data_IF_873665879481
#
_entry.id   IF_873665879481
#
_cell.length_a   1.000
_cell.length_b   1.000
_cell.length_c   1.000
_cell.angle_alpha   90.00
_cell.angle_beta   90.00
_cell.angle_gamma   90.00
#
_symmetry.space_group_name_H-M   'P 1'
#
loop_
_entity.id
_entity.type
_entity.pdbx_description
1 polymer ?
#
# COMPACT_ATOMS: atom_id res chain seq x y z
N UNK A 1 -22.45 73.32 -22.52
CA UNK A 1 -21.05 74.16 -22.75
C UNK A 1 -19.83 73.41 -23.09
N UNK A 2 -19.02 74.02 -23.65
CA UNK A 2 -17.72 72.42 -23.89
C UNK A 2 -16.79 72.20 -22.47
N UNK A 3 -17.01 73.41 -21.57
CA UNK A 3 -16.68 73.19 -20.47
C UNK A 3 -16.97 71.90 -18.83
N UNK A 4 -18.52 71.99 -19.38
CA UNK A 4 -19.64 71.08 -18.96
C UNK A 4 -19.24 69.27 -19.48
N UNK A 5 -18.84 69.30 -20.93
CA UNK A 5 -18.48 67.79 -21.86
C UNK A 5 -16.99 67.56 -21.32
N UNK A 6 -16.12 68.69 -21.04
CA UNK A 6 -14.72 68.26 -20.48
C UNK A 6 -14.90 67.34 -19.41
N UNK A 7 -15.59 68.19 -18.60
CA UNK A 7 -16.12 67.40 -16.85
C UNK A 7 -16.72 66.05 -17.30
N UNK A 8 -17.72 66.05 -17.35
CA UNK A 8 -18.13 64.69 -17.89
C UNK A 8 -17.14 63.29 -18.20
N UNK A 9 -16.19 63.79 -19.42
CA UNK A 9 -15.46 63.20 -19.75
C UNK A 9 -14.18 62.63 -18.73
N UNK A 10 -13.84 63.67 -17.72
CA UNK A 10 -12.88 63.51 -17.29
C UNK A 10 -13.40 62.55 -15.78
N UNK A 11 -14.71 62.73 -15.26
CA UNK A 11 -14.72 61.97 -14.55
C UNK A 11 -15.34 60.63 -15.08
N UNK A 12 -15.89 60.08 -16.27
CA UNK A 12 -16.21 59.35 -16.87
C UNK A 12 -14.50 58.20 -16.97
N UNK A 13 -13.93 59.04 -17.37
CA UNK A 13 -12.20 58.20 -17.18
C UNK A 13 -11.96 58.36 -16.22
N UNK A 14 -11.59 59.01 -15.02
CA UNK A 14 -11.75 58.60 -13.69
C UNK A 14 -11.85 57.04 -12.74
N UNK A 15 -13.85 57.13 -12.95
CA UNK A 15 -14.31 56.15 -12.68
C UNK A 15 -13.97 54.97 -13.59
N UNK A 16 -13.52 54.88 -14.33
CA UNK A 16 -13.04 53.65 -15.22
C UNK A 16 -11.27 53.68 -15.24
N UNK A 17 -10.58 54.40 -14.37
CA UNK A 17 -9.05 54.07 -13.78
C UNK A 17 -9.64 53.40 -12.48
N UNK A 18 -10.59 53.72 -12.02
CA UNK A 18 -10.69 53.54 -10.12
C UNK A 18 -11.01 51.74 -10.58
N UNK A 19 -12.27 51.52 -11.54
CA UNK A 19 -12.55 50.03 -11.44
C UNK A 19 -11.70 49.21 -12.12
N UNK A 20 -11.02 49.51 -12.96
CA UNK A 20 -9.18 48.93 -13.81
C UNK A 20 -8.35 49.06 -12.28
N UNK A 21 -8.37 49.91 -11.59
CA UNK A 21 -7.45 49.65 -10.31
C UNK A 21 -7.85 48.27 -9.46
N UNK A 22 -9.72 48.51 -9.39
CA UNK A 22 -9.71 47.01 -8.11
C UNK A 22 -9.88 45.93 -8.75
N UNK A 23 -10.01 46.00 -10.30
CA UNK A 23 -10.08 44.96 -10.80
C UNK A 23 -8.46 44.27 -10.71
N UNK A 24 -7.89 45.10 -10.92
CA UNK A 24 -6.32 44.77 -11.02
C UNK A 24 -5.73 43.84 -9.49
N UNK A 25 -5.93 44.84 -8.15
CA UNK A 25 -5.94 44.14 -6.97
C UNK A 25 -6.29 43.09 -6.68
N UNK A 26 -8.21 42.79 -7.52
CA UNK A 26 -8.87 41.35 -7.12
C UNK A 26 -7.99 40.63 -8.13
N UNK A 27 -7.41 40.55 -9.30
CA UNK A 27 -6.64 39.35 -9.70
C UNK A 27 -5.68 39.22 -9.59
N UNK A 28 -4.69 40.21 -8.41
CA UNK A 28 -3.03 39.87 -7.93
C UNK A 28 -3.61 39.12 -6.54
N UNK A 29 -4.87 39.37 -5.66
CA UNK A 29 -5.36 38.93 -4.82
C UNK A 29 -5.05 37.26 -4.84
N UNK A 30 -6.31 36.56 -6.51
CA UNK A 30 -6.28 35.57 -6.81
C UNK A 30 -5.21 34.83 -6.88
N UNK A 31 -4.53 35.55 -7.98
CA UNK A 31 -3.11 34.69 -8.32
C UNK A 31 -1.97 34.76 -6.99
N UNK A 32 -1.72 35.37 -6.05
CA UNK A 32 -1.47 35.10 -4.95
C UNK A 32 -1.91 33.68 -3.70
N UNK A 33 -3.43 33.60 -3.81
CA UNK A 33 -4.29 32.47 -3.17
C UNK A 33 -4.35 31.42 -3.96
N UNK A 34 -3.55 31.20 -5.76
CA UNK A 34 -3.59 30.51 -6.45
C UNK A 34 -2.05 30.06 -6.33
N UNK A 35 -1.31 30.78 -5.73
CA UNK A 35 0.38 30.21 -5.88
C UNK A 35 0.65 29.66 -4.39
N UNK A 36 -0.08 30.43 -2.87
CA UNK A 36 0.00 29.72 -1.75
C UNK A 36 -0.76 28.06 -1.88
N UNK A 37 -1.98 27.82 -2.37
CA UNK A 37 -2.28 26.31 -2.54
C UNK A 37 -1.58 25.55 -3.93
N UNK A 38 -0.73 26.16 -4.29
CA UNK A 38 0.14 25.18 -5.35
C UNK A 38 1.22 24.77 -4.55
N UNK A 39 1.86 25.83 -3.45
CA UNK A 39 2.74 25.55 -2.60
C UNK A 39 2.57 24.67 -1.80
N UNK A 40 1.54 24.57 -1.29
CA UNK A 40 0.62 23.75 -0.11
C UNK A 40 0.68 22.05 -0.75
N UNK A 41 0.33 22.32 -1.86
CA UNK A 41 -0.03 20.97 -3.04
C UNK A 41 1.05 20.22 -2.64
N UNK A 42 2.38 21.12 -3.62
CA UNK A 42 3.45 20.61 -3.96
C UNK A 42 4.39 19.96 -2.15
N UNK A 43 4.17 20.92 -1.51
CA UNK A 43 4.58 20.29 -0.32
C UNK A 43 3.45 18.81 0.48
N UNK A 44 2.78 18.91 -0.30
CA UNK A 44 1.82 17.21 0.15
C UNK A 44 2.36 16.40 -1.31
N UNK A 45 2.48 16.45 -2.05
CA UNK A 45 3.17 15.48 -2.78
C UNK A 45 4.56 14.97 -2.44
N UNK A 46 5.17 16.16 -2.38
CA UNK A 46 7.08 15.62 -1.34
C UNK A 46 6.40 15.42 -0.19
N UNK A 47 5.50 15.07 0.33
CA UNK A 47 5.40 14.32 1.84
C UNK A 47 5.28 12.98 1.26
N UNK A 48 4.26 12.84 0.44
CA UNK A 48 3.54 11.73 -0.60
C UNK A 48 4.85 10.77 -0.60
N UNK A 49 5.64 11.32 -1.66
CA UNK A 49 7.29 10.57 -2.85
C UNK A 49 8.04 10.45 -1.31
N UNK A 50 7.92 11.14 -0.18
CA UNK A 50 9.04 10.81 0.71
C UNK A 50 8.65 9.53 1.71
N UNK A 51 7.13 9.06 1.79
CA UNK A 51 6.57 7.83 2.44
C UNK A 51 6.26 7.08 1.61
N UNK A 52 6.69 7.17 0.28
CA UNK A 52 6.50 5.82 -0.90
C UNK A 52 8.16 5.47 -0.46
N UNK A 53 8.79 6.31 -0.41
CA UNK A 53 10.02 5.88 -0.94
C UNK A 53 10.75 5.07 0.19
N UNK A 54 10.22 5.70 1.62
CA UNK A 54 10.27 4.86 2.90
C UNK A 54 9.73 3.75 2.30
N UNK A 55 8.35 3.36 2.26
CA UNK A 55 7.64 1.93 2.49
C UNK A 55 8.92 1.16 1.52
N UNK A 56 8.55 1.60 0.08
CA UNK A 56 9.51 0.44 -0.84
C UNK A 56 11.08 0.52 -0.29
N UNK A 57 11.82 0.87 0.51
CA UNK A 57 12.83 1.16 1.06
C UNK A 57 12.66 -0.25 2.62
N UNK A 58 11.81 0.12 3.05
CA UNK A 58 11.40 -0.74 3.99
C UNK A 58 10.99 -2.37 3.47
N UNK A 59 10.36 -2.12 2.38
CA UNK A 59 9.77 -4.08 1.28
C UNK A 59 11.04 -4.26 1.23
N UNK A 60 11.80 -3.71 0.29
CA UNK A 60 13.31 -4.25 -0.28
C UNK A 60 13.88 -4.56 1.52
N UNK A 61 14.12 -4.13 2.48
CA UNK A 61 14.83 -4.92 3.32
C UNK A 61 14.15 -5.94 3.83
N UNK A 62 12.85 -6.35 3.81
CA UNK A 62 11.92 -7.28 4.23
C UNK A 62 12.27 -8.16 3.47
N UNK A 63 12.24 -8.19 2.10
CA UNK A 63 12.31 -8.67 0.91
C UNK A 63 13.90 -9.53 0.97
N UNK A 64 15.03 -8.89 1.09
CA UNK A 64 16.21 -9.41 1.70
C UNK A 64 16.50 -10.05 2.69
N UNK A 65 15.93 -9.59 3.55
CA UNK A 65 16.11 -10.54 5.38
C UNK A 65 15.07 -12.45 4.53
N UNK A 66 13.93 -12.11 4.25
CA UNK A 66 13.70 -12.91 3.93
C UNK A 66 13.89 -14.20 3.45
N UNK A 67 14.45 -14.07 2.14
CA UNK A 67 15.20 -14.62 1.42
C UNK A 67 16.72 -14.96 1.76
N UNK A 68 17.03 -14.28 2.97
CA UNK A 68 18.83 -14.62 3.57
C UNK A 68 18.14 -15.53 4.58
N UNK A 69 16.91 -15.64 5.06
CA UNK A 69 16.14 -16.48 6.37
C UNK A 69 16.11 -17.88 5.91
N UNK A 70 15.09 -17.62 4.73
CA UNK A 70 14.53 -19.01 3.91
C UNK A 70 15.72 -19.73 3.21
N UNK A 71 16.93 -19.16 2.65
CA UNK A 71 17.93 -19.93 1.98
C UNK A 71 17.58 -20.50 0.83
N UNK A 72 18.02 -21.34 0.45
CA UNK A 72 18.08 -21.93 -0.97
C UNK A 72 17.06 -23.08 -1.10
N UNK A 73 15.41 -22.58 -0.92
CA UNK A 73 14.80 -23.53 -0.79
C UNK A 73 14.54 -23.16 -2.17
N UNK A 74 14.10 -24.39 -3.55
CA UNK A 74 13.65 -24.24 -4.68
C UNK A 74 12.35 -22.93 -4.70
N UNK A 75 12.78 -22.25 -5.97
CA UNK A 75 11.59 -20.95 -6.25
C UNK A 75 10.51 -21.36 -6.62
N UNK A 76 10.64 -23.07 -6.59
CA UNK A 76 9.24 -23.31 -7.07
C UNK A 76 8.18 -23.60 -5.67
N UNK A 77 9.11 -24.04 -4.60
CA UNK A 77 8.20 -24.15 -3.28
C UNK A 77 8.20 -22.72 -2.35
N UNK A 78 9.10 -21.45 -2.75
CA UNK A 78 9.04 -20.56 -1.92
C UNK A 78 8.83 -19.44 -2.75
N UNK A 79 8.14 -18.56 -3.05
CA UNK A 79 8.63 -17.24 -4.00
C UNK A 79 8.09 -15.95 -3.31
N UNK A 80 8.94 -15.00 -3.44
CA UNK A 80 8.84 -13.72 -2.92
C UNK A 80 8.65 -12.65 -3.48
N UNK A 81 7.90 -11.93 -3.88
CA UNK A 81 7.83 -10.67 -4.60
C UNK A 81 6.77 -9.76 -3.90
N UNK A 82 7.19 -8.51 -4.68
CA UNK A 82 6.58 -7.28 -4.04
C UNK A 82 5.44 -6.87 -5.04
N UNK A 83 4.31 -6.51 -4.67
CA UNK A 83 2.96 -5.79 -5.67
C UNK A 83 2.62 -5.02 -5.39
N UNK A 84 2.34 -3.65 -5.55
CA UNK A 84 1.79 -2.27 -5.13
C UNK A 84 2.07 -1.96 -3.44
N UNK A 85 3.07 -2.22 -3.46
CA UNK A 85 3.51 -1.72 -2.04
C UNK A 85 3.42 -2.81 -0.83
N UNK A 86 2.81 -4.18 -1.28
CA UNK A 86 2.78 -5.50 -0.41
C UNK A 86 4.21 -6.55 -1.08
N UNK A 87 4.16 -7.08 0.00
CA UNK A 87 5.28 -7.79 0.12
C UNK A 87 4.51 -9.21 0.02
N UNK A 88 4.45 -10.38 -1.14
CA UNK A 88 3.71 -11.53 -0.82
C UNK A 88 5.18 -12.69 -0.82
N UNK A 89 4.57 -13.67 -0.02
CA UNK A 89 5.19 -14.91 0.49
C UNK A 89 4.14 -16.03 -0.05
N UNK A 90 4.54 -16.28 -1.14
CA UNK A 90 3.67 -17.71 -2.25
C UNK A 90 4.70 -18.81 -1.56
N UNK A 91 3.73 -19.51 -1.18
CA UNK A 91 4.63 -20.78 -0.58
C UNK A 91 3.77 -22.02 -1.25
N UNK A 92 4.28 -23.21 -1.68
CA UNK A 92 3.36 -24.06 -2.47
C UNK A 92 2.82 -25.14 -1.81
N UNK A 93 1.46 -25.67 -1.88
CA UNK A 93 0.68 -26.64 -1.13
C UNK A 93 1.28 -27.72 -0.61
N UNK A 94 2.23 -28.32 -1.93
CA UNK A 94 3.11 -29.37 -1.57
C UNK A 94 4.15 -29.61 -0.29
N UNK A 95 4.61 -27.93 -0.03
CA UNK A 95 5.35 -27.47 1.01
C UNK A 95 4.99 -27.73 2.33
N UNK A 96 3.57 -26.90 2.28
CA UNK A 96 3.24 -26.60 3.59
C UNK A 96 1.86 -27.77 3.89
N UNK A 97 1.62 -28.56 3.11
CA UNK A 97 0.61 -29.37 3.64
C UNK A 97 0.46 -31.10 2.92
N UNK A 98 0.42 -31.89 3.85
CA UNK A 98 0.02 -33.43 3.15
C UNK A 98 -1.00 -32.87 2.52
N UNK A 99 -1.21 -33.91 1.18
CA UNK A 99 -1.91 -34.08 0.04
C UNK A 99 -3.68 -34.11 0.75
N UNK A 100 -4.53 -33.75 0.05
CA UNK A 100 -5.96 -33.57 0.46
C UNK A 100 -5.70 -33.13 2.09
N UNK A 101 -5.04 -32.42 3.21
CA UNK A 101 -4.58 -32.36 4.14
C UNK A 101 -4.80 -30.93 4.62
N UNK A 102 -4.92 -30.40 5.88
CA UNK A 102 -4.41 -29.16 6.43
C UNK A 102 -3.66 -29.91 7.43
N UNK A 103 -2.95 -30.49 7.48
CA UNK A 103 -1.64 -31.08 8.52
C UNK A 103 -0.14 -30.28 8.00
N UNK A 104 0.40 -28.89 8.92
CA UNK A 104 1.75 -29.14 8.09
C UNK A 104 2.34 -29.79 8.41
N UNK A 105 3.47 -29.88 7.06
CA UNK A 105 4.19 -30.62 7.22
C UNK A 105 5.82 -30.25 7.83
N UNK A 106 6.81 -31.10 8.38
CA UNK A 106 7.64 -30.77 9.07
C UNK A 106 8.35 -29.49 8.55
N UNK A 107 8.81 -29.87 7.51
CA UNK A 107 9.70 -28.87 6.32
C UNK A 107 9.23 -27.66 6.26
N UNK A 108 7.62 -27.36 6.27
CA UNK A 108 7.03 -26.25 6.23
C UNK A 108 7.13 -25.72 7.60
N UNK A 109 7.08 -26.63 8.71
CA UNK A 109 7.41 -25.95 10.38
C UNK A 109 8.53 -25.09 10.52
N UNK A 110 9.72 -25.57 9.46
CA UNK A 110 11.00 -25.04 9.78
C UNK A 110 11.24 -23.80 8.81
N UNK A 111 10.02 -24.25 7.48
CA UNK A 111 10.45 -22.62 7.02
C UNK A 111 9.63 -21.49 7.39
N UNK A 112 8.32 -21.75 8.06
CA UNK A 112 7.61 -20.60 8.73
C UNK A 112 7.69 -20.41 10.04
N UNK A 113 8.90 -20.94 10.85
CA UNK A 113 9.88 -20.35 12.00
C UNK A 113 10.59 -19.52 11.71
N UNK A 114 11.28 -19.22 10.32
CA UNK A 114 11.93 -18.78 10.03
C UNK A 114 11.86 -17.35 9.51
N UNK A 115 10.18 -17.85 8.77
CA UNK A 115 9.64 -16.53 8.64
C UNK A 115 8.93 -15.61 9.27
N UNK A 116 8.58 -16.23 10.39
CA UNK A 116 7.80 -15.82 11.92
C UNK A 116 9.32 -15.19 12.55
N UNK A 117 10.71 -15.58 12.32
CA UNK A 117 11.46 -14.63 12.91
C UNK A 117 11.77 -13.09 12.53
N UNK A 118 11.81 -13.08 11.35
CA UNK A 118 11.69 -11.80 10.56
C UNK A 118 10.70 -11.14 10.29
N UNK A 119 9.53 -11.67 10.89
CA UNK A 119 7.75 -10.88 10.99
C UNK A 119 8.76 -10.12 12.33
N UNK A 120 8.85 -10.91 13.40
CA UNK A 120 8.83 -10.41 14.93
C UNK A 120 9.81 -9.45 15.19
N UNK A 121 10.56 -8.69 13.96
CA UNK A 121 11.68 -7.94 13.90
C UNK A 121 10.56 -6.37 13.34
N UNK A 122 9.62 -6.71 12.82
CA UNK A 122 8.95 -6.12 12.10
C UNK A 122 7.71 -5.75 12.95
N UNK A 123 7.87 -5.01 14.27
CA UNK A 123 6.60 -5.57 14.94
C UNK A 123 4.69 -4.25 14.60
N UNK A 124 5.61 -3.36 13.73
CA UNK A 124 4.36 -2.22 13.09
C UNK A 124 3.87 -2.89 11.60
N UNK A 125 4.01 -4.08 11.55
CA UNK A 125 4.06 -4.46 9.88
C UNK A 125 2.95 -5.36 10.28
N UNK A 126 1.82 -5.34 9.49
CA UNK A 126 0.81 -6.19 9.64
C UNK A 126 0.30 -7.26 8.61
N UNK A 127 0.21 -8.44 8.84
CA UNK A 127 0.02 -9.29 7.36
C UNK A 127 -0.97 -10.23 7.61
N UNK A 128 -1.65 -10.99 6.47
CA UNK A 128 -2.39 -11.68 6.19
C UNK A 128 -2.03 -13.36 5.91
N UNK A 129 -3.09 -14.16 5.98
CA UNK A 129 -2.57 -15.23 5.55
C UNK A 129 -3.66 -15.74 4.89
N UNK A 130 -3.45 -16.32 3.43
CA UNK A 130 -4.26 -16.33 2.58
C UNK A 130 -4.74 -17.96 2.25
N UNK A 131 -5.88 -18.65 2.20
CA UNK A 131 -5.09 -20.39 1.60
C UNK A 131 -6.33 -20.35 0.55
N UNK A 132 -5.46 -20.68 -0.49
CA UNK A 132 -5.95 -21.45 -1.64
C UNK A 132 -5.87 -22.86 -1.87
N UNK A 133 -6.66 -22.88 -2.75
CA UNK A 133 -7.16 -24.55 -2.92
C UNK A 133 -7.14 -24.59 -4.54
N UNK A 134 -6.58 -25.61 -5.54
CA UNK A 134 -7.05 -26.27 -6.72
C UNK A 134 -8.33 -26.25 -6.76
N UNK A 135 -8.86 -26.80 -8.32
CA UNK A 135 -10.04 -26.58 -8.54
C UNK A 135 -9.98 -28.40 -8.75
N UNK A 136 -9.91 -29.06 -8.10
CA UNK A 136 -9.97 -30.28 -8.07
C UNK A 136 -10.68 -30.26 -6.56
N UNK A 137 -11.85 -31.20 -6.61
CA UNK A 137 -13.09 -31.09 -5.47
C UNK A 137 -12.77 -31.79 -4.40
N UNK A 138 -12.30 -31.41 -3.15
CA UNK A 138 -12.46 -32.02 -2.18
C UNK A 138 -13.38 -33.42 -2.07
N UNK A 139 -12.29 -34.37 -1.49
CA UNK A 139 -12.81 -35.70 -1.22
C UNK A 139 -12.81 -36.35 0.26
N UNK A 140 -12.60 -35.63 1.24
CA UNK A 140 -12.08 -35.92 2.34
C UNK A 140 -13.68 -35.99 3.48
N UNK A 141 -13.57 -37.07 4.31
CA UNK A 141 -14.68 -36.61 5.04
C UNK A 141 -14.61 -35.64 6.26
N UNK A 142 -14.02 -34.80 6.69
CA UNK A 142 -13.67 -34.16 7.57
C UNK A 142 -14.07 -32.53 7.03
N UNK A 143 -14.23 -32.55 6.10
CA UNK A 143 -14.92 -31.53 5.81
C UNK A 143 -15.89 -31.20 4.33
N UNK A 144 -16.27 -30.04 3.97
CA UNK A 144 -17.09 -29.78 3.16
C UNK A 144 -16.71 -30.05 1.24
N UNK A 145 -16.24 -28.95 1.73
CA UNK A 145 -15.72 -28.63 -0.18
C UNK A 145 -14.20 -28.10 -0.30
N UNK A 146 -13.87 -27.30 -0.92
CA UNK A 146 -12.56 -26.35 -1.13
C UNK A 146 -12.53 -25.21 -0.76
N UNK A 147 -13.77 -24.76 -0.22
CA UNK A 147 -13.79 -23.72 0.45
C UNK A 147 -13.63 -23.81 2.11
N UNK A 148 -14.09 -24.98 2.66
CA UNK A 148 -13.77 -25.47 3.83
C UNK A 148 -11.82 -25.80 3.90
N UNK A 149 -12.03 -26.20 2.90
CA UNK A 149 -9.73 -26.34 3.04
C UNK A 149 -9.26 -25.50 3.32
N UNK A 150 -9.68 -24.85 2.49
CA UNK A 150 -8.75 -23.78 2.28
C UNK A 150 -8.85 -22.61 3.56
N UNK A 151 -10.02 -22.06 4.05
CA UNK A 151 -9.85 -21.14 5.18
C UNK A 151 -9.48 -22.52 6.50
N UNK A 152 -9.50 -23.84 6.21
CA UNK A 152 -8.91 -24.80 7.51
C UNK A 152 -7.42 -24.70 7.29
N UNK A 153 -6.92 -24.23 5.88
CA UNK A 153 -5.37 -23.93 6.26
C UNK A 153 -4.96 -23.05 6.42
N UNK A 154 -5.45 -21.86 6.18
CA UNK A 154 -5.13 -20.40 6.87
C UNK A 154 -5.24 -20.41 7.96
N UNK A 155 -6.36 -20.76 8.63
CA UNK A 155 -6.26 -20.49 10.07
C UNK A 155 -5.45 -21.88 11.00
N UNK A 156 -5.09 -22.82 10.12
CA UNK A 156 -3.68 -23.65 10.93
C UNK A 156 -2.60 -23.13 10.92
N UNK A 157 -2.13 -22.31 9.48
CA UNK A 157 -0.92 -21.92 9.74
C UNK A 157 -0.92 -20.50 10.54
N UNK A 158 -2.39 -19.35 10.57
CA UNK A 158 -2.29 -18.27 11.67
C UNK A 158 -1.90 -18.95 12.99
N UNK A 159 -2.36 -20.09 13.69
CA UNK A 159 -2.62 -20.44 14.77
C UNK A 159 -0.73 -20.88 14.69
N UNK A 160 -0.59 -22.06 14.08
CA UNK A 160 1.24 -21.89 14.32
C UNK A 160 2.02 -21.27 14.25
N UNK A 161 1.92 -19.70 13.45
CA UNK A 161 2.62 -19.03 13.73
C UNK A 161 2.44 -18.19 15.45
N UNK A 162 0.94 -17.99 15.62
CA UNK A 162 0.83 -17.36 16.81
C UNK A 162 0.98 -18.40 18.08
N UNK A 163 1.18 -19.24 17.95
CA UNK A 163 1.20 -20.42 19.01
C UNK A 163 3.00 -20.87 19.28
N UNK A 164 3.26 -21.07 17.80
CA UNK A 164 4.06 -21.83 17.90
C UNK A 164 5.81 -20.72 18.20
N UNK A 165 5.57 -19.54 17.71
CA UNK A 165 6.86 -18.29 17.25
C UNK A 165 6.18 -16.98 18.12
N UNK A 166 4.79 -16.93 18.25
CA UNK A 166 4.40 -15.79 18.66
C UNK A 166 4.03 -14.46 18.34
#
# INVERSE_FOLDING_TARGET
>A
SQVDFLKANSNQALKQLESLSVISSQQAESIKKSMENMGAKDAYIQNLQQQMAQKDSLNMALVMNLKGAIGNLEDEDVNIKVDKGVVYIDISDKLLFKSGSYEVTDKAKSVLGKVAQVLKNQPDMEFMVEGHTDNVPYKGAALIDNWDLSVKRATTIVRLLQKDYG
#
